data_IF_020514039031
#
_entry.id   IF_020514039031
#
_cell.length_a   1.000
_cell.length_b   1.000
_cell.length_c   1.000
_cell.angle_alpha   90.00
_cell.angle_beta   90.00
_cell.angle_gamma   90.00
#
_symmetry.space_group_name_H-M   'P 1'
#
loop_
_entity.id
_entity.type
_entity.pdbx_description
1 polymer ?
#
# COMPACT_ATOMS: atom_id res chain seq x y z
N UNK A 1 8.97 -4.55 -4.60
CA UNK A 1 8.24 -5.45 -5.38
C UNK A 1 8.49 -6.75 -6.19
N UNK A 2 9.36 -6.64 -7.43
CA UNK A 2 10.14 -7.48 -7.49
C UNK A 2 10.85 -8.64 -6.90
N UNK A 3 11.65 -8.56 -5.44
CA UNK A 3 11.69 -9.05 -4.97
C UNK A 3 11.00 -9.91 -4.11
N UNK A 4 9.56 -9.36 -3.50
CA UNK A 4 8.04 -9.41 -2.85
C UNK A 4 7.97 -10.89 -3.80
N UNK A 5 7.87 -10.47 -4.84
CA UNK A 5 7.02 -11.23 -6.40
C UNK A 5 7.98 -12.81 -6.33
N UNK A 6 9.21 -12.66 -6.51
CA UNK A 6 10.08 -13.90 -6.05
C UNK A 6 9.93 -14.23 -5.14
N UNK A 7 10.18 -14.23 -3.72
CA UNK A 7 9.74 -14.88 -2.99
C UNK A 7 8.30 -15.44 -2.66
N UNK A 8 7.40 -15.16 -3.42
CA UNK A 8 6.08 -15.77 -3.15
C UNK A 8 6.30 -16.83 -4.26
N UNK A 9 6.45 -16.33 -5.93
CA UNK A 9 6.88 -17.63 -6.81
C UNK A 9 7.51 -19.06 -6.27
N UNK A 10 9.08 -18.72 -5.75
CA UNK A 10 9.85 -19.70 -5.18
C UNK A 10 9.16 -20.51 -3.95
N UNK A 11 8.16 -19.63 -3.33
CA UNK A 11 7.72 -20.78 -2.01
C UNK A 11 6.38 -21.50 -2.93
N UNK A 12 5.73 -20.62 -3.87
CA UNK A 12 4.36 -21.42 -4.59
C UNK A 12 5.52 -23.12 -5.17
N UNK A 13 6.49 -22.89 -5.75
CA UNK A 13 6.99 -23.61 -6.80
C UNK A 13 7.37 -24.98 -5.77
N UNK A 14 8.24 -24.52 -4.50
CA UNK A 14 8.58 -25.67 -3.81
C UNK A 14 7.78 -26.13 -3.00
N UNK A 15 7.08 -25.67 -2.48
CA UNK A 15 5.90 -26.15 -1.94
C UNK A 15 4.42 -26.49 -2.58
N UNK A 16 4.22 -26.14 -3.47
CA UNK A 16 2.94 -26.57 -4.25
C UNK A 16 1.68 -25.61 -3.88
N UNK A 17 1.91 -24.49 -2.52
CA UNK A 17 0.91 -23.75 -1.95
C UNK A 17 1.50 -22.36 -1.71
N UNK A 18 0.03 -21.48 -1.42
CA UNK A 18 0.65 -20.41 -1.35
C UNK A 18 0.86 -19.85 0.14
N UNK A 19 1.67 -18.51 -0.48
CA UNK A 19 2.52 -18.49 1.08
C UNK A 19 1.98 -17.69 2.01
N UNK A 20 2.14 -17.91 2.99
CA UNK A 20 1.19 -17.63 4.68
C UNK A 20 2.03 -16.11 4.41
N UNK A 21 1.06 -15.10 4.81
CA UNK A 21 1.26 -14.23 5.08
C UNK A 21 2.04 -13.37 6.52
N UNK A 22 1.83 -14.54 7.35
CA UNK A 22 3.13 -14.22 8.43
C UNK A 22 4.63 -14.06 7.80
N UNK A 23 4.58 -15.39 7.20
CA UNK A 23 5.93 -15.52 6.46
C UNK A 23 6.46 -14.76 5.42
N UNK A 24 5.86 -14.29 4.39
CA UNK A 24 5.89 -13.90 3.12
C UNK A 24 6.07 -12.08 4.33
N UNK A 25 5.76 -11.71 5.81
CA UNK A 25 5.78 -10.53 6.15
C UNK A 25 7.27 -10.66 6.47
N UNK A 26 7.72 -11.86 7.08
CA UNK A 26 8.89 -11.81 7.85
C UNK A 26 9.76 -12.13 6.61
N UNK A 27 10.04 -13.14 5.73
CA UNK A 27 10.81 -12.83 4.60
C UNK A 27 11.01 -11.14 4.10
N UNK A 28 10.20 -10.58 3.78
CA UNK A 28 10.09 -8.87 3.55
C UNK A 28 11.04 -7.87 4.13
N UNK A 29 10.56 -8.24 5.97
CA UNK A 29 11.34 -7.83 7.08
C UNK A 29 12.88 -7.96 7.39
N UNK A 30 13.35 -9.36 7.05
CA UNK A 30 14.40 -9.87 6.59
C UNK A 30 15.65 -9.31 5.51
N UNK A 31 14.45 -8.91 4.30
CA UNK A 31 15.18 -8.49 3.17
C UNK A 31 15.29 -7.01 3.33
N UNK A 32 14.69 -6.13 4.36
CA UNK A 32 14.42 -4.72 4.69
C UNK A 32 16.06 -4.50 5.65
N UNK A 33 15.81 -5.53 6.52
CA UNK A 33 16.88 -5.45 7.45
C UNK A 33 18.39 -5.51 7.37
N UNK A 34 18.38 -6.74 6.31
CA UNK A 34 19.76 -7.27 5.57
C UNK A 34 20.49 -6.10 5.17
N UNK A 35 19.82 -5.05 4.31
CA UNK A 35 19.90 -4.19 4.05
C UNK A 35 20.67 -2.57 4.79
N UNK A 36 20.41 -2.98 5.82
CA UNK A 36 20.98 -1.92 7.50
C UNK A 36 22.28 -2.69 8.08
N UNK A 37 22.21 -3.95 7.86
CA UNK A 37 23.38 -4.52 8.60
C UNK A 37 24.38 -4.82 7.82
N UNK A 38 24.41 -4.42 6.66
CA UNK A 38 25.63 -4.97 5.31
C UNK A 38 26.67 -3.77 5.37
N UNK A 39 27.66 -3.97 5.50
CA UNK A 39 28.73 -2.52 5.68
C UNK A 39 28.72 -2.02 4.07
N UNK A 40 28.77 -0.86 3.36
CA UNK A 40 28.89 -0.67 2.12
C UNK A 40 27.36 -0.56 1.25
N UNK A 41 26.03 -0.49 1.85
CA UNK A 41 24.97 -1.15 1.41
C UNK A 41 23.77 -0.20 2.06
N UNK A 42 23.43 0.86 1.40
CA UNK A 42 22.71 1.68 1.45
C UNK A 42 21.31 0.76 2.01
N UNK A 43 20.37 1.13 3.42
CA UNK A 43 18.66 0.93 3.45
C UNK A 43 17.97 1.11 2.24
N UNK A 44 17.18 0.24 2.19
CA UNK A 44 15.92 0.98 1.05
C UNK A 44 15.35 2.68 1.99
N UNK A 45 15.34 3.60 0.79
CA UNK A 45 14.92 4.91 0.86
C UNK A 45 12.59 4.58 0.94
N UNK A 46 12.88 3.83 0.84
CA UNK A 46 10.87 3.38 0.98
C UNK A 46 10.37 2.61 1.95
N UNK A 47 9.17 3.22 2.30
CA UNK A 47 8.27 2.19 3.42
C UNK A 47 7.64 1.21 2.30
N UNK A 48 6.89 -0.19 2.61
CA UNK A 48 5.76 -1.04 2.11
C UNK A 48 4.53 -0.45 2.89
N UNK A 49 3.62 -0.42 1.75
CA UNK A 49 1.95 -0.73 2.23
C UNK A 49 1.89 -2.17 1.98
N UNK A 50 1.62 -2.93 2.77
CA UNK A 50 0.90 -4.25 2.02
C UNK A 50 -0.70 -4.54 2.32
N UNK A 51 -1.43 -5.13 1.41
CA UNK A 51 -2.89 -5.15 1.38
C UNK A 51 -2.95 -6.36 1.58
N UNK A 52 -3.33 -7.45 2.39
CA UNK A 52 -3.74 -8.47 2.54
C UNK A 52 -5.43 -9.02 2.59
N UNK A 53 -5.94 -9.41 1.39
CA UNK A 53 -6.94 -9.55 1.08
C UNK A 53 -7.34 -10.99 1.05
N UNK A 54 -8.21 -11.67 2.09
CA UNK A 54 -8.90 -13.09 2.23
C UNK A 54 -9.66 -12.84 1.55
N UNK A 55 -9.76 -14.57 1.00
CA UNK A 55 -11.45 -15.04 0.00
C UNK A 55 -12.30 -15.81 1.04
N UNK A 56 -11.66 -16.38 2.47
CA UNK A 56 -12.59 -17.08 3.22
C UNK A 56 -12.81 -16.17 4.47
N UNK A 57 -13.98 -16.03 5.07
CA UNK A 57 -14.59 -14.91 5.87
C UNK A 57 -13.88 -14.28 7.21
N UNK A 58 -12.06 -14.16 7.14
CA UNK A 58 -11.36 -13.93 7.65
C UNK A 58 -11.45 -12.28 7.48
N UNK A 59 -11.04 -11.56 7.92
CA UNK A 59 -10.95 -9.74 8.21
C UNK A 59 -9.39 -9.65 7.32
N UNK A 60 -10.17 -8.47 6.50
CA UNK A 60 -8.88 -8.46 5.43
C UNK A 60 -8.17 -7.82 6.65
N UNK A 61 -6.21 -7.43 5.95
CA UNK A 61 -5.55 -6.96 7.05
C UNK A 61 -4.65 -6.09 5.94
N UNK A 62 -4.13 -5.11 6.67
CA UNK A 62 -2.96 -3.95 6.31
C UNK A 62 -1.60 -4.06 6.72
N UNK A 63 -0.57 -3.76 6.80
CA UNK A 63 0.48 -3.98 7.24
C UNK A 63 1.62 -2.98 6.50
N UNK A 64 2.39 -2.32 7.19
CA UNK A 64 3.48 -1.00 7.02
C UNK A 64 4.44 -1.76 7.20
N UNK A 65 5.88 -1.98 6.28
CA UNK A 65 6.71 -2.23 6.85
C UNK A 65 7.95 -1.10 5.93
N UNK A 66 8.48 -0.43 7.54
CA UNK A 66 9.54 0.59 7.57
C UNK A 66 10.81 0.23 6.77
N UNK A 67 12.01 1.14 6.20
CA UNK A 67 12.97 1.01 6.04
C UNK A 67 13.65 0.00 6.84
N UNK A 68 13.69 0.11 8.64
CA UNK A 68 14.59 -0.74 9.31
C UNK A 68 14.52 -2.39 9.60
N UNK A 69 13.09 -2.57 8.61
CA UNK A 69 12.69 -3.77 8.59
C UNK A 69 11.52 -4.11 9.79
N UNK A 70 11.21 -2.88 10.43
CA UNK A 70 9.95 -2.93 11.56
C UNK A 70 8.40 -3.50 10.63
N UNK A 71 7.95 -4.59 11.03
CA UNK A 71 6.40 -4.34 10.81
C UNK A 71 5.41 -4.37 11.61
N UNK A 72 4.58 -3.19 11.12
CA UNK A 72 3.39 -2.94 11.69
C UNK A 72 1.98 -2.74 11.30
N UNK A 73 0.97 -3.69 11.50
CA UNK A 73 -0.40 -4.36 11.54
C UNK A 73 -0.94 -2.65 11.49
N UNK A 74 -1.73 -2.64 10.72
CA UNK A 74 -2.84 -1.26 10.80
C UNK A 74 -3.99 -1.65 10.98
N UNK A 75 -4.59 -1.44 12.29
CA UNK A 75 -5.82 -2.05 12.64
C UNK A 75 -7.52 -1.08 12.02
N UNK A 76 -7.02 0.03 11.97
CA UNK A 76 -8.42 0.92 11.45
C UNK A 76 -8.57 0.97 10.04
N UNK A 77 -7.86 -0.64 9.36
CA UNK A 77 -8.09 -0.36 7.39
C UNK A 77 -7.72 0.74 6.50
N UNK A 78 -7.49 1.69 7.31
CA UNK A 78 -6.69 2.64 6.46
C UNK A 78 -4.93 2.87 6.71
N UNK A 79 -3.91 2.79 5.90
CA UNK A 79 -2.62 3.07 5.33
C UNK A 79 -2.20 4.28 4.46
N UNK A 80 -2.05 5.38 5.05
CA UNK A 80 -1.32 6.32 4.13
C UNK A 80 0.13 6.28 4.62
N UNK A 81 1.08 6.23 3.06
CA UNK A 81 2.10 6.62 3.23
C UNK A 81 2.47 7.98 2.36
N UNK A 82 3.38 8.48 3.14
CA UNK A 82 4.55 9.59 2.35
C UNK A 82 4.46 10.70 3.65
N UNK A 83 4.83 11.70 2.87
CA UNK A 83 5.52 13.19 3.87
C UNK A 83 4.40 14.03 3.93
N UNK A 84 3.27 14.44 3.20
CA UNK A 84 2.41 15.20 3.10
C UNK A 84 1.30 14.85 4.16
N UNK A 85 0.67 15.64 4.75
CA UNK A 85 -0.52 15.15 6.35
C UNK A 85 -1.21 14.17 5.88
N UNK A 86 0.05 13.34 6.40
CA UNK A 86 -0.45 12.12 6.72
C UNK A 86 -1.35 11.89 7.51
N UNK A 87 -1.43 12.85 8.86
CA UNK A 87 -2.53 12.75 9.67
C UNK A 87 -4.00 13.19 9.55
N UNK A 88 -3.97 14.54 8.75
CA UNK A 88 -5.31 14.88 7.86
C UNK A 88 -5.75 14.08 7.35
N UNK A 89 -4.65 13.31 6.34
CA UNK A 89 -5.93 12.65 5.23
C UNK A 89 -6.23 11.35 6.14
N UNK A 90 -5.32 10.89 7.29
CA UNK A 90 -6.25 9.61 7.62
C UNK A 90 -7.70 10.14 8.26
N UNK A 91 -7.52 11.19 8.97
CA UNK A 91 -8.28 12.19 9.37
C UNK A 91 -9.74 12.04 8.74
N UNK A 92 -9.20 12.49 7.25
CA UNK A 92 -10.86 12.96 6.90
C UNK A 92 -11.10 11.19 5.79
N UNK A 93 -10.48 10.63 5.78
CA UNK A 93 -10.40 9.08 5.32
C UNK A 93 -11.44 8.48 6.31
N UNK A 94 -11.12 8.40 7.53
CA UNK A 94 -12.00 7.77 8.69
C UNK A 94 -13.30 8.72 8.61
N UNK A 95 -13.16 9.98 8.82
CA UNK A 95 -14.67 10.96 8.58
C UNK A 95 -15.30 10.37 7.35
N UNK A 96 -14.86 10.32 5.94
CA UNK A 96 -15.77 10.36 5.37
C UNK A 96 -15.99 8.55 5.24
N UNK A 97 -15.94 7.75 6.30
CA UNK A 97 -16.39 6.15 6.35
C UNK A 97 -15.93 5.59 4.87
N UNK A 98 -14.44 5.33 4.74
CA UNK A 98 -13.78 5.04 3.56
C UNK A 98 -13.97 3.59 3.78
N UNK A 99 -13.90 2.94 4.78
CA UNK A 99 -14.27 1.37 5.61
C UNK A 99 -15.48 0.68 5.11
N UNK A 100 -16.17 2.04 4.73
CA UNK A 100 -18.03 1.43 4.76
C UNK A 100 -18.51 1.23 3.55
N UNK A 101 -17.41 1.63 2.75
CA UNK A 101 -18.19 1.85 1.35
C UNK A 101 -18.38 0.58 0.27
N UNK A 102 -19.81 0.42 -0.06
CA UNK A 102 -20.41 -0.90 -0.50
C UNK A 102 -19.70 -1.22 -1.31
N UNK A 103 -19.39 0.11 -2.75
CA UNK A 103 -18.79 -0.59 -4.09
C UNK A 103 -17.10 -0.06 -4.05
N UNK A 104 -16.58 -0.78 -5.10
CA UNK A 104 -14.97 -0.65 -5.17
C UNK A 104 -15.16 0.93 -5.86
N UNK A 105 -15.54 1.01 -6.45
CA UNK A 105 -15.77 2.12 -7.48
C UNK A 105 -16.32 3.68 -6.64
N UNK A 106 -17.00 3.87 -5.63
CA UNK A 106 -17.37 4.63 -4.60
C UNK A 106 -16.02 5.00 -3.47
N UNK A 107 -15.87 4.10 -3.14
CA UNK A 107 -14.34 3.66 -2.39
C UNK A 107 -12.91 4.45 -3.26
N UNK A 108 -13.04 4.10 -4.67
CA UNK A 108 -11.75 5.01 -5.35
C UNK A 108 -12.19 6.55 -5.07
N UNK A 109 -13.34 7.10 -5.43
CA UNK A 109 -13.99 8.19 -5.79
C UNK A 109 -13.88 8.67 -4.50
N UNK A 110 -14.22 8.28 -3.46
CA UNK A 110 -13.85 9.15 -1.83
C UNK A 110 -12.23 9.16 -2.05
N UNK A 111 -11.66 7.99 -2.16
CA UNK A 111 -10.02 8.62 -1.70
C UNK A 111 -9.73 9.36 -3.04
N UNK A 112 -9.45 9.82 -4.46
CA UNK A 112 -9.23 10.90 -4.87
C UNK A 112 -9.59 11.57 -4.62
N UNK A 113 -11.28 12.49 -4.29
CA UNK A 113 -11.65 13.66 -3.74
C UNK A 113 -10.39 13.81 -2.55
N UNK A 114 -10.27 12.95 -1.52
CA UNK A 114 -9.57 13.51 -0.13
C UNK A 114 -8.24 13.68 -0.40
N UNK A 115 -7.11 12.47 -1.25
CA UNK A 115 -6.32 12.98 -1.69
C UNK A 115 -5.93 14.30 -2.50
N UNK A 116 -7.04 14.91 -3.49
CA UNK A 116 -7.12 16.00 -4.31
C UNK A 116 -6.98 17.02 -3.46
N UNK A 117 -7.58 17.30 -2.33
CA UNK A 117 -8.51 18.02 -1.57
C UNK A 117 -7.45 18.63 -0.87
N UNK A 118 -6.50 17.38 -0.09
CA UNK A 118 -5.18 17.29 0.60
C UNK A 118 -4.09 18.02 0.22
N UNK A 119 -4.04 17.49 -0.72
CA UNK A 119 -2.91 18.23 -1.53
C UNK A 119 -3.09 19.26 -2.49
N UNK A 120 -4.00 19.56 -2.87
CA UNK A 120 -4.14 21.29 -3.28
C UNK A 120 -4.30 21.70 -2.00
N UNK A 121 -4.48 21.93 -0.59
CA UNK A 121 -4.29 22.63 0.45
C UNK A 121 -2.93 22.84 0.38
N UNK A 122 -2.34 22.02 0.37
CA UNK A 122 -0.59 21.81 0.18
C UNK A 122 0.24 23.06 -0.35
N UNK A 123 -0.63 23.03 -1.81
CA UNK A 123 0.16 23.52 -3.15
C UNK A 123 -0.25 25.29 -2.69
N UNK A 124 -1.28 25.40 -2.53
CA UNK A 124 -2.06 26.61 -1.97
C UNK A 124 -0.98 27.10 -1.21
N UNK A 125 -1.10 26.51 -0.21
CA UNK A 125 0.32 27.24 0.96
C UNK A 125 1.63 26.84 0.79
N UNK A 126 2.22 26.20 0.03
CA UNK A 126 3.35 26.64 -0.70
C UNK A 126 3.64 27.78 -2.11
N UNK A 127 2.66 28.16 -2.70
CA UNK A 127 2.43 28.78 -3.86
C UNK A 127 3.04 28.23 -4.63
N UNK A 128 2.92 27.13 -4.94
CA UNK A 128 2.90 26.05 -6.04
C UNK A 128 1.76 26.05 -6.86
N UNK A 129 2.10 25.54 -8.05
CA UNK A 129 0.81 25.34 -8.78
C UNK A 129 0.34 24.05 -8.58
N UNK A 130 -1.05 23.71 -8.72
CA UNK A 130 -1.70 22.82 -8.24
C UNK A 130 -0.89 21.30 -8.67
N UNK A 131 -0.83 20.44 -7.84
CA UNK A 131 -0.66 19.06 -8.39
C UNK A 131 -1.36 18.52 -9.41
N UNK A 132 -0.47 18.13 -10.70
CA UNK A 132 -1.06 17.12 -11.68
C UNK A 132 -1.18 15.90 -10.86
N UNK A 133 -2.46 15.30 -10.77
CA UNK A 133 -2.24 13.85 -9.97
C UNK A 133 -2.77 12.75 -11.34
N UNK A 134 -2.08 12.15 -11.28
CA UNK A 134 -2.49 10.74 -12.01
C UNK A 134 -2.91 9.25 -11.40
N UNK A 135 -3.36 8.98 -11.34
CA UNK A 135 -4.19 7.62 -10.29
C UNK A 135 -4.04 6.29 -11.30
N UNK A 136 -3.29 5.37 -11.49
CA UNK A 136 -3.01 4.14 -12.08
C UNK A 136 -3.76 3.29 -11.44
N UNK A 137 -5.05 2.68 -11.85
CA UNK A 137 -5.60 1.66 -10.92
C UNK A 137 -5.49 0.47 -11.96
N UNK A 138 -5.04 -0.57 -11.57
CA UNK A 138 -4.81 -1.86 -12.16
C UNK A 138 -5.12 -3.05 -11.43
N UNK A 139 -6.22 -3.94 -12.33
CA UNK A 139 -7.07 -4.72 -11.59
C UNK A 139 -6.16 -6.04 -12.07
N UNK A 140 -5.91 -6.84 -11.54
CA UNK A 140 -5.13 -7.77 -11.79
C UNK A 140 -6.24 -8.99 -11.37
N UNK A 141 -6.82 -9.73 -12.31
CA UNK A 141 -7.72 -11.21 -11.85
C UNK A 141 -6.74 -12.59 -12.60
N UNK A 142 -7.14 -13.96 -11.97
CA UNK A 142 -6.22 -14.81 -12.38
C UNK A 142 -7.05 -15.01 -13.40
N UNK A 143 -8.25 -14.52 -14.07
CA UNK A 143 -8.80 -14.83 -15.36
C UNK A 143 -8.52 -13.99 -16.85
N UNK A 144 -8.23 -12.45 -16.42
CA UNK A 144 -8.13 -11.47 -17.36
C UNK A 144 -6.74 -10.96 -17.75
N UNK A 145 -5.59 -11.25 -17.14
CA UNK A 145 -4.55 -10.38 -17.09
C UNK A 145 -4.57 -9.23 -16.41
N UNK A 146 -3.57 -8.12 -16.54
CA UNK A 146 -3.69 -7.18 -16.47
C UNK A 146 -4.56 -5.82 -17.11
N UNK A 147 -5.59 -5.35 -16.83
CA UNK A 147 -6.57 -4.08 -17.17
C UNK A 147 -6.14 -3.04 -16.35
N UNK A 148 -5.33 -2.28 -17.00
CA UNK A 148 -5.04 -1.19 -16.49
C UNK A 148 -5.95 -0.16 -16.92
N UNK A 149 -6.71 1.09 -15.88
CA UNK A 149 -7.40 2.34 -16.21
C UNK A 149 -6.91 3.21 -15.63
N UNK A 150 -6.41 4.35 -16.80
CA UNK A 150 -6.28 5.55 -16.50
C UNK A 150 -7.42 6.32 -15.90
N UNK A 151 -7.51 6.56 -14.71
CA UNK A 151 -8.24 7.81 -13.94
C UNK A 151 -7.49 8.98 -13.79
N UNK A 152 -7.90 10.17 -14.77
CA UNK A 152 -7.14 11.61 -15.05
C UNK A 152 -8.22 11.89 -13.89
#
# INVERSE_FOLDING_TARGET
>A
AAAAKKIVLEYEYILDETIPMDILLEDLALIFQSYTMKPGTRPFGCSLLLAHICQSNKSHRLFQIDPSGCVQPILDGIGVLGKCRRDNIRKELIASKCADSLTLEEAEAKLINVLKNELGKEAIAKNKPPPKFAFLVAHVTKKNGLINKLVQ
#
